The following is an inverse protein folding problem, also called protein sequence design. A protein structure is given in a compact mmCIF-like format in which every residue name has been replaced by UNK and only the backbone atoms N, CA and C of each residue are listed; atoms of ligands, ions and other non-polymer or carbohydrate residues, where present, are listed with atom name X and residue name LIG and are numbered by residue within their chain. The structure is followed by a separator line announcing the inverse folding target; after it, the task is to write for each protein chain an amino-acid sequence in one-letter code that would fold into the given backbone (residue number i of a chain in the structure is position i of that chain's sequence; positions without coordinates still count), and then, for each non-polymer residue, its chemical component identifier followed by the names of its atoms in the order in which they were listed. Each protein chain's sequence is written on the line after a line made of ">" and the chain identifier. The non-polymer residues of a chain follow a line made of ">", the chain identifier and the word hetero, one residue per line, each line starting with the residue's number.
data_IF_199212752276
#
_entry.id   IF_199212752276
#
_cell.length_a   1.000
_cell.length_b   1.000
_cell.length_c   1.000
_cell.angle_alpha   90.00
_cell.angle_beta   90.00
_cell.angle_gamma   90.00
#
_symmetry.space_group_name_H-M   'P 1'
#
loop_
_entity.id
_entity.type
_entity.pdbx_description
1 polymer ?
#
# COMPACT_ATOMS: atom_id res chain seq x y z
N UNK A 1 7.65 10.43 6.58
CA UNK A 1 7.71 9.30 7.22
C UNK A 1 8.11 8.16 6.41
N UNK A 2 7.93 8.57 4.26
CA UNK A 2 8.74 7.99 3.41
C UNK A 2 9.84 7.74 3.52
N UNK A 3 10.54 9.12 3.94
CA UNK A 3 11.91 8.89 4.16
C UNK A 3 12.41 7.48 5.51
N UNK A 4 12.06 8.26 6.46
CA UNK A 4 12.02 7.15 7.90
C UNK A 4 12.09 5.78 7.55
N UNK A 5 11.57 5.51 6.43
CA UNK A 5 11.67 4.06 5.73
C UNK A 5 12.79 3.65 5.20
N UNK A 6 13.67 4.48 4.47
CA UNK A 6 14.88 4.01 3.66
C UNK A 6 14.22 4.33 2.43
N UNK A 7 13.14 4.30 1.99
CA UNK A 7 12.74 4.60 0.72
C UNK A 7 12.64 5.62 -0.45
N UNK A 8 13.24 7.04 -0.07
CA UNK A 8 13.23 7.76 -0.58
C UNK A 8 14.76 7.99 -1.27
N UNK A 9 15.75 7.04 -0.96
CA UNK A 9 16.79 7.04 -1.54
C UNK A 9 17.00 5.98 -2.91
N UNK A 10 16.18 4.93 -2.56
CA UNK A 10 15.77 4.30 -4.28
C UNK A 10 14.44 4.66 -4.85
N UNK A 11 14.61 5.22 -6.12
CA UNK A 11 13.45 5.48 -6.96
C UNK A 11 12.79 4.69 -7.29
N UNK A 12 13.53 3.31 -7.14
CA UNK A 12 12.82 1.93 -7.33
C UNK A 12 11.51 1.73 -6.28
N UNK A 13 11.41 2.19 -5.06
CA UNK A 13 11.44 2.10 -3.65
C UNK A 13 10.06 3.16 -4.05
N UNK A 14 10.42 4.30 -4.44
CA UNK A 14 9.38 5.20 -4.67
C UNK A 14 7.92 5.02 -4.52
N UNK A 15 7.70 3.99 -4.86
CA UNK A 15 5.94 3.35 -5.56
C UNK A 15 6.21 1.68 -5.46
N UNK A 16 5.94 1.21 -4.20
CA UNK A 16 5.88 -0.07 -4.22
C UNK A 16 5.04 -0.50 -4.99
N UNK A 17 5.54 -1.50 -5.70
CA UNK A 17 4.93 -2.14 -7.20
C UNK A 17 4.97 -3.77 -7.26
N UNK A 18 4.33 -4.64 -7.75
CA UNK A 18 4.14 -6.19 -8.10
C UNK A 18 5.71 -6.77 -8.39
N UNK A 19 5.58 -7.39 -7.20
CA UNK A 19 7.03 -8.46 -7.02
C UNK A 19 8.07 -7.97 -5.42
N UNK A 20 7.59 -6.06 -5.01
CA UNK A 20 8.40 -5.59 -3.92
C UNK A 20 8.67 -6.20 -3.02
N UNK A 21 9.77 -6.77 -2.28
CA UNK A 21 9.56 -7.09 -0.40
C UNK A 21 10.19 -6.23 0.12
N UNK A 22 9.36 -5.90 0.89
CA UNK A 22 9.64 -4.80 1.52
C UNK A 22 9.13 -4.84 3.07
N UNK A 23 9.53 -4.54 4.36
CA UNK A 23 8.61 -3.98 5.49
C UNK A 23 7.79 -3.50 5.59
N UNK A 24 7.54 -2.11 4.27
CA UNK A 24 6.29 -1.45 4.20
C UNK A 24 5.65 -1.58 3.66
N UNK A 25 5.50 -3.24 2.99
CA UNK A 25 4.90 -4.14 2.49
C UNK A 25 3.61 -4.26 3.34
N UNK A 26 4.02 -5.02 4.47
CA UNK A 26 3.63 -5.26 5.72
C UNK A 26 2.20 -3.94 6.20
N UNK A 27 3.11 -2.98 6.16
CA UNK A 27 2.23 -1.99 7.09
C UNK A 27 0.69 -1.72 5.78
N UNK A 28 1.22 -1.64 4.56
CA UNK A 28 0.21 -1.78 3.35
C UNK A 28 -0.51 -2.60 3.47
N UNK A 29 -0.38 -3.63 3.58
CA UNK A 29 -1.23 -5.09 3.95
C UNK A 29 -1.71 -4.85 5.12
N UNK A 30 -1.56 -4.30 6.24
CA UNK A 30 -2.11 -4.13 7.49
C UNK A 30 -3.44 -3.10 7.59
N UNK A 31 -3.03 -2.30 6.37
CA UNK A 31 -3.94 -1.00 6.10
C UNK A 31 -5.43 -1.29 5.39
N UNK A 32 -4.77 -2.12 4.49
CA UNK A 32 -5.81 -2.35 3.45
C UNK A 32 -6.23 -3.79 4.48
N UNK A 33 -5.93 -4.43 4.97
CA UNK A 33 -6.60 -5.26 6.33
C UNK A 33 -7.66 -4.71 6.65
N UNK A 34 -7.43 -3.72 7.44
CA UNK A 34 -8.29 -2.62 7.85
C UNK A 34 -9.82 -2.26 7.04
N UNK A 35 -9.10 -1.32 6.33
CA UNK A 35 -9.65 -0.51 5.71
C UNK A 35 -10.90 -0.99 4.39
N UNK A 36 -10.57 -2.31 4.17
CA UNK A 36 -11.32 -3.04 3.78
C UNK A 36 -11.96 -4.28 4.36
N UNK A 37 -11.81 -4.69 5.47
CA UNK A 37 -12.39 -5.34 6.33
C UNK A 37 -12.19 -6.81 5.55
N UNK A 38 -10.89 -7.01 5.59
CA UNK A 38 -10.16 -8.26 4.59
C UNK A 38 -9.31 -8.89 5.47
N UNK A 39 -9.11 -9.99 5.44
CA UNK A 39 -8.38 -10.66 6.32
C UNK A 39 -7.01 -10.79 5.29
N UNK A 40 -5.93 -10.02 5.21
CA UNK A 40 -4.74 -9.48 4.10
C UNK A 40 -3.02 -10.42 5.15
N UNK A 41 -2.78 -11.07 4.81
CA UNK A 41 -1.15 -11.52 5.38
C UNK A 41 -0.39 -10.90 5.05
N UNK A 42 0.30 -10.74 6.32
CA UNK A 42 1.93 -9.49 6.58
C UNK A 42 2.98 -10.12 5.93
N UNK A 43 2.78 -10.94 4.67
CA UNK A 43 3.59 -11.40 3.90
C UNK A 43 4.96 -10.29 3.47
N UNK A 44 5.09 -9.44 3.52
CA UNK A 44 5.90 -8.24 2.49
C UNK A 44 6.43 -8.26 1.67
N UNK A 45 5.22 -9.04 0.87
CA UNK A 45 5.57 -9.33 -0.69
C UNK A 45 4.40 -8.34 -1.25
N UNK A 46 4.96 -7.79 -2.59
CA UNK A 46 3.65 -7.20 -3.30
C UNK A 46 3.50 -7.85 -4.34
N UNK A 47 2.27 -8.73 -3.91
CA UNK A 47 1.53 -9.98 -5.05
C UNK A 47 0.63 -9.62 -5.78
N UNK A 48 0.42 -9.95 -6.83
CA UNK A 48 -0.86 -9.68 -7.76
C UNK A 48 -1.88 -10.05 -6.79
N UNK A 49 -2.57 -10.54 -6.19
CA UNK A 49 -3.52 -9.96 -5.13
C UNK A 49 -3.89 -8.87 -4.15
N UNK A 50 -2.23 -8.43 -3.53
CA UNK A 50 -2.50 -7.26 -2.84
C UNK A 50 -2.79 -6.02 -4.36
N UNK A 51 -2.21 -6.46 -5.32
CA UNK A 51 -2.31 -5.26 -6.51
C UNK A 51 -3.84 -4.85 -6.77
N UNK A 52 -4.60 -6.08 -6.63
CA UNK A 52 -6.04 -6.21 -6.69
C UNK A 52 -6.90 -5.35 -5.63
N UNK A 53 -6.50 -5.43 -4.29
CA UNK A 53 -7.00 -5.08 -2.87
C UNK A 53 -6.43 -3.24 -3.32
N UNK A 54 -5.28 -2.67 -3.47
CA UNK A 54 -4.64 -1.54 -3.87
C UNK A 54 -5.84 -1.46 -4.61
N UNK A 55 -6.39 -1.28 -6.15
CA UNK A 55 -6.70 -1.11 -6.97
C UNK A 55 -8.14 -1.06 -6.82
N UNK A 56 -8.43 -1.60 -5.74
CA UNK A 56 -10.19 -1.31 -4.64
C UNK A 56 -10.46 -0.40 -3.93
N UNK A 57 -9.26 -0.35 -3.08
CA UNK A 57 -9.11 0.86 -2.54
C UNK A 57 -8.88 1.94 -3.27
N UNK A 58 -8.20 2.10 -4.26
CA UNK A 58 -7.72 3.56 -5.27
C UNK A 58 -9.26 4.27 -5.65
N UNK A 59 -9.54 3.27 -6.32
CA UNK A 59 -11.27 3.02 -6.65
C UNK A 59 -12.32 3.70 -5.42
N UNK A 60 -12.25 3.11 -4.21
CA UNK A 60 -12.71 3.60 -2.98
C UNK A 60 -12.28 5.51 -2.61
N UNK A 61 -11.44 5.75 -3.23
CA UNK A 61 -10.81 6.85 -2.18
C UNK A 61 -10.85 7.70 -3.72
N UNK A 62 -11.67 7.39 -4.92
CA UNK A 62 -11.45 7.63 -6.66
C UNK A 62 -10.20 8.40 -6.73
N UNK A 63 -9.16 8.22 -6.44
CA UNK A 63 -7.47 8.36 -7.16
C UNK A 63 -7.34 7.05 -8.33
N UNK A 64 -6.61 7.96 -9.10
CA UNK A 64 -6.01 6.48 -9.87
C UNK A 64 -5.65 5.28 -9.86
N UNK A 65 -6.67 4.21 -10.23
CA UNK A 65 -6.43 2.56 -9.57
C UNK A 65 -5.15 1.40 -10.46
N UNK A 66 -4.53 2.67 -10.27
CA UNK A 66 -2.88 1.95 -10.76
C UNK A 66 -2.42 0.74 -10.55
N UNK A 67 -2.49 0.56 -8.77
CA UNK A 67 -2.49 -0.95 -8.28
C UNK A 67 -1.27 -0.86 -7.90
N UNK A 68 -0.51 0.48 -8.28
CA UNK A 68 0.63 0.66 -7.48
C UNK A 68 0.62 1.82 -5.60
N UNK A 69 1.28 1.88 -5.04
CA UNK A 69 1.14 2.20 -3.56
C UNK A 69 2.44 3.34 -3.82
N UNK A 70 1.96 4.76 -4.40
CA UNK A 70 2.60 5.84 -4.19
C UNK A 70 2.44 6.72 -3.60
N UNK A 71 3.22 7.58 -3.04
CA UNK A 71 3.07 8.79 -1.61
C UNK A 71 1.54 9.17 -1.38
N UNK A 72 0.85 9.36 -2.49
CA UNK A 72 -0.58 9.95 -2.24
C UNK A 72 -1.47 8.45 -2.04
N UNK A 73 -1.42 7.64 -2.45
CA UNK A 73 -1.97 5.99 -1.78
C UNK A 73 -1.50 5.59 -0.84
N UNK A 74 -0.50 5.90 -0.10
CA UNK A 74 0.36 5.62 1.13
C UNK A 74 -0.23 6.49 2.04
N UNK A 75 -0.29 7.76 1.78
CA UNK A 75 -1.22 9.22 2.60
C UNK A 75 -2.75 8.69 2.98
N UNK A 76 -3.22 8.56 1.44
CA UNK A 76 -4.76 7.91 2.15
C UNK A 76 -5.21 6.84 2.33
N UNK A 77 -4.35 5.98 1.97
CA UNK A 77 -4.33 4.47 3.27
C UNK A 77 -4.07 4.49 4.24
N UNK A 78 -3.12 5.31 4.50
CA UNK A 78 -2.74 5.71 6.36
C UNK A 78 -3.66 6.47 7.14
N UNK A 79 -3.76 7.14 6.59
CA UNK A 79 -5.42 8.18 7.16
C UNK A 79 -6.59 7.45 7.18
N UNK A 80 -6.82 6.80 6.55
CA UNK A 80 -7.86 6.07 6.44
C UNK A 80 -7.83 4.79 7.12
N UNK A 81 -6.95 4.27 7.26
CA UNK A 81 -6.50 3.03 8.72
C UNK A 81 -6.62 3.27 9.69
N UNK A 82 -6.40 4.67 10.00
CA UNK A 82 -6.81 5.23 11.56
C UNK A 82 -7.86 5.37 11.50
N UNK A 83 -8.89 5.99 11.10
CA UNK A 83 -9.86 6.51 10.70
C UNK A 83 -11.02 4.63 10.81
N UNK A 84 -10.80 3.67 10.51
CA UNK A 84 -11.13 2.74 10.50
C UNK A 84 -11.28 1.55 11.11
#
# INVERSE_FOLDING_TARGET
>A
MWDAMGLSTRPELSVLTLGTKHPSVISVQRALSKVLKKKITGTGQFSSSLVREVKTFQRRMKIPATGKVDVATWTSLMATSTLA
#
